data_IF_604880719274
#
_entry.id   IF_604880719274
#
_cell.length_a   1.000
_cell.length_b   1.000
_cell.length_c   1.000
_cell.angle_alpha   90.00
_cell.angle_beta   90.00
_cell.angle_gamma   90.00
#
_symmetry.space_group_name_H-M   'P 1'
#
loop_
_entity.id
_entity.type
_entity.pdbx_description
1 polymer ?
#
# COMPACT_ATOMS: atom_id res chain seq x y z
N UNK A 1 24.35 0.60 14.70
CA UNK A 1 24.14 1.90 15.23
C UNK A 1 23.93 3.51 14.07
N UNK A 2 24.52 3.32 13.23
CA UNK A 2 24.26 4.44 12.32
C UNK A 2 22.47 4.26 11.47
N UNK A 3 22.21 2.77 11.32
CA UNK A 3 21.34 2.59 10.30
C UNK A 3 19.72 3.15 11.59
N UNK A 4 19.77 2.98 12.47
CA UNK A 4 19.09 3.53 13.18
C UNK A 4 18.51 5.29 13.21
N UNK A 5 19.79 5.75 13.19
CA UNK A 5 19.60 6.79 12.87
C UNK A 5 19.41 7.56 11.39
N UNK A 6 19.45 6.82 10.65
CA UNK A 6 18.68 6.99 9.33
C UNK A 6 17.25 6.79 9.53
N UNK A 7 16.75 5.77 10.17
CA UNK A 7 14.96 5.69 10.05
C UNK A 7 14.65 6.68 11.38
N UNK A 8 15.35 7.14 11.88
CA UNK A 8 15.18 7.82 12.87
C UNK A 8 15.29 9.46 12.25
N UNK A 9 15.97 9.41 11.52
CA UNK A 9 16.19 10.64 10.52
C UNK A 9 14.84 11.25 9.70
N UNK A 10 14.02 10.16 9.80
CA UNK A 10 12.54 10.41 8.84
C UNK A 10 11.52 9.82 9.94
N UNK A 11 11.84 10.19 10.80
CA UNK A 11 10.16 10.41 11.79
C UNK A 11 9.79 11.74 10.99
N UNK A 12 8.87 10.72 9.51
CA UNK A 12 8.05 11.67 8.52
C UNK A 12 7.15 12.63 9.07
N UNK A 13 7.82 14.03 9.27
CA UNK A 13 6.37 15.08 9.48
C UNK A 13 5.20 14.61 7.86
N UNK A 14 4.32 14.41 9.33
CA UNK A 14 2.85 13.28 8.24
C UNK A 14 2.19 14.36 6.98
N UNK A 15 2.60 15.47 6.96
CA UNK A 15 2.11 16.91 6.42
C UNK A 15 3.32 17.11 5.24
N UNK A 16 4.45 16.26 4.98
CA UNK A 16 5.48 17.45 4.06
C UNK A 16 5.02 16.73 2.65
N UNK A 17 4.61 17.27 1.81
CA UNK A 17 3.78 16.84 0.30
C UNK A 17 5.02 16.15 -0.16
N UNK A 18 6.17 16.22 -0.22
CA UNK A 18 7.44 15.67 -0.68
C UNK A 18 7.73 14.56 -0.65
N UNK A 19 7.07 13.48 0.54
CA UNK A 19 7.10 12.38 0.68
C UNK A 19 6.41 11.43 -0.25
N UNK A 20 7.20 10.00 -0.76
CA UNK A 20 6.57 8.91 -1.73
C UNK A 20 5.37 8.62 -0.89
N UNK A 21 4.18 7.97 -1.68
CA UNK A 21 2.88 7.80 -1.19
C UNK A 21 3.28 6.16 -0.42
N UNK A 22 4.46 5.55 -1.42
CA UNK A 22 4.45 4.49 -0.76
C UNK A 22 4.88 4.27 0.74
N UNK A 23 6.22 5.48 1.11
CA UNK A 23 6.74 6.16 2.20
C UNK A 23 5.84 6.24 2.92
N UNK A 24 5.08 7.46 2.46
CA UNK A 24 3.77 7.41 4.12
C UNK A 24 2.87 5.71 4.16
N UNK A 25 3.14 5.17 3.29
CA UNK A 25 2.29 3.84 4.04
C UNK A 25 3.04 3.38 5.11
N UNK A 26 4.34 3.40 5.40
CA UNK A 26 5.15 2.97 6.57
C UNK A 26 4.86 3.94 7.27
N UNK A 27 4.83 5.00 7.40
CA UNK A 27 4.65 5.92 8.80
C UNK A 27 3.22 5.75 9.15
N UNK A 28 1.93 5.59 7.92
CA UNK A 28 0.83 5.08 8.60
C UNK A 28 0.86 3.64 9.38
N UNK A 29 1.44 2.62 8.64
CA UNK A 29 1.60 1.36 9.40
C UNK A 29 2.10 1.08 10.71
N UNK A 30 3.28 2.03 10.77
CA UNK A 30 4.02 1.72 11.75
C UNK A 30 2.45 2.77 12.90
N UNK A 31 2.09 3.62 13.05
CA UNK A 31 1.32 4.39 13.89
C UNK A 31 0.44 3.30 14.38
N UNK A 32 -0.37 2.23 13.21
CA UNK A 32 -1.13 1.32 13.47
C UNK A 32 -0.81 -0.03 14.22
N UNK A 33 0.65 -0.51 13.56
CA UNK A 33 1.82 -0.87 14.61
C UNK A 33 1.48 -0.63 16.41
N UNK A 34 1.53 0.46 16.61
CA UNK A 34 2.22 1.32 17.90
C UNK A 34 1.11 1.76 18.49
N UNK A 35 -0.32 1.15 18.18
CA UNK A 35 -1.70 1.39 18.32
C UNK A 35 -2.15 -0.21 19.37
N UNK A 36 -1.22 -1.06 18.75
CA UNK A 36 -1.57 -2.55 19.30
C UNK A 36 -1.17 -2.48 20.61
N UNK A 37 -1.65 -3.21 21.53
CA UNK A 37 -0.82 -3.83 22.59
C UNK A 37 0.03 -4.81 22.43
N UNK A 38 1.12 -4.86 23.35
CA UNK A 38 2.38 -5.51 23.33
C UNK A 38 2.30 -6.86 23.17
N UNK A 39 0.92 -7.35 23.32
CA UNK A 39 1.17 -9.28 22.95
C UNK A 39 1.16 -9.75 21.30
N UNK A 40 -0.43 -8.21 20.54
CA UNK A 40 -0.63 -8.60 19.53
C UNK A 40 0.75 -7.89 18.49
N UNK A 41 1.49 -7.22 19.00
CA UNK A 41 2.72 -6.79 18.29
C UNK A 41 4.00 -7.37 18.21
N UNK A 42 3.71 -8.74 19.15
CA UNK A 42 4.98 -10.11 19.75
C UNK A 42 4.03 -11.06 18.38
N UNK A 43 2.52 -11.15 18.34
CA UNK A 43 1.82 -12.26 17.14
C UNK A 43 2.65 -11.89 16.27
N UNK A 44 2.03 -10.45 15.66
CA UNK A 44 2.22 -9.52 14.55
C UNK A 44 3.88 -9.98 13.82
N UNK A 45 5.07 -9.65 14.55
CA UNK A 45 6.32 -10.09 14.48
C UNK A 45 6.26 -11.30 14.18
N UNK A 46 6.14 -12.53 15.23
CA UNK A 46 6.13 -14.02 14.82
C UNK A 46 5.53 -14.49 13.71
N UNK A 47 4.18 -13.91 13.44
CA UNK A 47 3.33 -14.15 12.03
C UNK A 47 4.12 -13.44 10.98
N UNK A 48 4.77 -12.23 11.18
CA UNK A 48 5.82 -11.96 9.51
C UNK A 48 7.04 -12.75 9.42
N UNK A 49 7.73 -13.20 10.58
CA UNK A 49 8.59 -14.18 11.04
C UNK A 49 8.39 -15.36 9.72
N UNK A 50 7.52 -16.05 10.31
CA UNK A 50 7.11 -16.85 9.92
C UNK A 50 6.21 -16.97 8.43
N UNK A 51 5.81 -16.18 7.94
CA UNK A 51 6.05 -15.84 6.13
C UNK A 51 7.33 -15.13 5.40
N UNK A 52 8.46 -15.74 6.00
CA UNK A 52 9.13 -15.27 5.66
C UNK A 52 10.37 -16.42 5.13
N UNK A 53 10.49 -16.97 3.82
CA UNK A 53 11.00 -18.03 3.31
C UNK A 53 12.83 -18.40 3.39
N UNK A 54 12.85 -19.04 4.16
CA UNK A 54 14.68 -19.23 4.58
C UNK A 54 15.51 -18.34 3.79
N UNK A 55 15.03 -18.62 2.26
CA UNK A 55 15.88 -17.79 0.76
C UNK A 55 15.90 -16.42 0.97
N UNK A 56 14.69 -15.84 1.93
CA UNK A 56 14.51 -14.33 2.21
C UNK A 56 13.61 -13.88 1.38
N UNK A 57 13.13 -13.96 0.50
CA UNK A 57 11.75 -14.11 -0.42
C UNK A 57 10.12 -13.99 0.78
N UNK A 58 9.31 -12.88 1.12
CA UNK A 58 8.09 -13.45 1.49
C UNK A 58 7.38 -14.02 0.89
N UNK A 59 6.34 -14.62 1.69
CA UNK A 59 5.64 -15.89 0.55
C UNK A 59 3.84 -15.29 0.51
N UNK A 60 3.21 -16.06 -0.64
CA UNK A 60 1.99 -16.01 -0.65
C UNK A 60 1.30 -16.98 0.30
N UNK A 61 -0.25 -17.31 0.52
CA UNK A 61 -1.10 -17.64 1.35
C UNK A 61 -0.64 -19.62 1.12
N UNK A 62 0.09 -20.14 0.06
CA UNK A 62 0.74 -21.33 -0.18
C UNK A 62 2.31 -21.83 0.47
N UNK A 63 2.63 -20.55 1.02
CA UNK A 63 3.70 -20.79 1.64
C UNK A 63 5.13 -20.31 0.38
N UNK A 64 4.52 -20.15 -0.46
CA UNK A 64 5.79 -20.23 -1.92
C UNK A 64 6.14 -18.79 -1.99
N UNK A 65 7.30 -18.47 -1.74
CA UNK A 65 8.08 -16.87 -2.14
C UNK A 65 7.67 -16.38 -3.28
N UNK A 66 7.08 -15.30 -2.91
CA UNK A 66 6.04 -14.79 -4.11
C UNK A 66 6.36 -12.99 -4.43
N UNK A 67 6.64 -12.45 -5.18
CA UNK A 67 6.85 -11.18 -5.03
C UNK A 67 6.03 -9.92 -4.72
N UNK A 68 4.85 -10.51 -5.11
CA UNK A 68 3.93 -9.46 -5.03
C UNK A 68 3.48 -9.36 -3.49
N UNK A 69 3.79 -10.42 -2.40
CA UNK A 69 3.34 -10.58 -0.97
C UNK A 69 4.80 -10.12 -0.59
N UNK A 70 5.71 -10.05 -1.11
CA UNK A 70 7.31 -9.38 -0.71
C UNK A 70 7.19 -7.72 -0.70
N UNK A 71 6.47 -7.29 -1.23
CA UNK A 71 5.93 -6.05 -1.20
C UNK A 71 5.57 -5.71 -0.04
N UNK A 72 4.34 -6.05 0.32
CA UNK A 72 3.61 -5.94 1.63
C UNK A 72 4.86 -6.59 2.80
N UNK A 73 5.08 -7.43 2.40
CA UNK A 73 6.41 -8.14 4.17
C UNK A 73 7.43 -7.15 3.73
N UNK A 74 7.67 -6.94 2.98
CA UNK A 74 8.92 -5.22 2.80
C UNK A 74 8.27 -4.08 3.90
N UNK A 75 7.23 -3.65 3.05
CA UNK A 75 6.41 -2.63 4.27
C UNK A 75 6.30 -2.99 5.52
N UNK A 76 5.63 -4.17 6.31
CA UNK A 76 5.74 -4.29 7.43
C UNK A 76 6.56 -4.51 7.87
N UNK A 77 7.98 -5.21 7.67
CA UNK A 77 8.53 -5.83 8.16
C UNK A 77 9.58 -4.10 8.29
N UNK A 78 9.75 -3.25 7.80
CA UNK A 78 10.21 -1.67 7.25
C UNK A 78 9.23 -0.83 8.88
N UNK A 79 8.30 -1.35 8.66
CA UNK A 79 7.18 -0.90 9.98
C UNK A 79 7.91 -0.78 11.32
N UNK A 80 8.08 -2.50 11.45
CA UNK A 80 8.26 -3.39 12.44
C UNK A 80 9.77 -3.39 12.57
N UNK A 81 10.74 -2.32 11.89
CA UNK A 81 12.00 -2.19 12.00
C UNK A 81 12.24 -3.55 12.39
N UNK A 82 12.09 -4.61 11.71
CA UNK A 82 12.90 -5.93 11.35
C UNK A 82 13.98 -5.90 10.18
N UNK A 83 14.81 -5.69 10.82
CA UNK A 83 16.32 -5.14 10.22
C UNK A 83 16.85 -6.79 9.51
N UNK A 84 17.08 -7.95 10.27
CA UNK A 84 17.33 -9.19 9.95
C UNK A 84 16.42 -9.68 8.77
N UNK A 85 15.54 -9.27 9.02
CA UNK A 85 14.33 -9.66 7.61
C UNK A 85 14.53 -8.98 6.55
N UNK A 86 14.69 -7.58 6.41
CA UNK A 86 15.16 -6.67 5.42
C UNK A 86 16.65 -7.01 5.09
N UNK A 87 17.58 -7.44 5.91
CA UNK A 87 18.87 -7.71 5.25
C UNK A 87 18.39 -8.93 4.34
N UNK A 88 17.87 -10.09 4.96
CA UNK A 88 18.00 -11.28 4.35
C UNK A 88 16.90 -11.68 2.99
N UNK A 89 15.97 -10.23 2.91
CA UNK A 89 15.51 -9.66 1.79
C UNK A 89 15.95 -9.14 0.92
N UNK A 90 16.95 -8.32 1.05
CA UNK A 90 17.72 -7.54 0.50
C UNK A 90 19.03 -8.36 -0.20
N UNK A 91 19.10 -9.73 0.26
CA UNK A 91 20.12 -11.02 -0.25
C UNK A 91 18.93 -11.58 -1.55
N UNK A 92 17.73 -11.72 -1.39
CA UNK A 92 16.67 -12.50 -1.82
C UNK A 92 16.44 -11.63 -3.49
N UNK A 93 16.35 -10.44 -3.51
CA UNK A 93 15.79 -9.12 -4.53
C UNK A 93 16.65 -9.47 -5.37
N UNK A 94 18.42 -9.41 -4.71
CA UNK A 94 19.49 -9.04 -5.72
C UNK A 94 19.58 -10.67 -6.38
N UNK A 95 18.79 -11.79 -6.32
CA UNK A 95 19.24 -13.25 -6.76
C UNK A 95 18.11 -13.17 -8.06
N UNK A 96 17.15 -12.47 -7.77
CA UNK A 96 15.31 -12.34 -8.24
C UNK A 96 15.72 -11.17 -9.72
N UNK A 97 16.75 -10.73 -9.39
CA UNK A 97 16.70 -9.22 -10.60
C UNK A 97 16.44 -9.60 -11.52
N UNK A 98 17.12 -10.85 -12.81
CA UNK A 98 17.09 -11.33 -13.76
C UNK A 98 15.73 -12.15 -13.90
N UNK A 99 14.74 -12.39 -12.95
CA UNK A 99 13.36 -13.55 -13.39
C UNK A 99 12.26 -12.57 -13.01
N UNK A 100 12.36 -11.51 -13.49
CA UNK A 100 10.76 -11.23 -13.25
C UNK A 100 10.12 -11.60 -14.63
N UNK A 101 9.01 -12.31 -14.10
CA UNK A 101 8.22 -12.48 -15.63
C UNK A 101 6.96 -12.12 -16.07
N UNK A 102 6.93 -10.67 -15.41
CA UNK A 102 5.66 -9.58 -16.25
C UNK A 102 5.67 -8.43 -15.83
N UNK A 103 5.37 -7.48 -16.13
CA UNK A 103 5.49 -6.21 -15.92
C UNK A 103 5.13 -5.53 -14.13
N UNK A 104 4.47 -6.29 -13.40
CA UNK A 104 4.25 -6.58 -12.04
C UNK A 104 5.23 -6.48 -11.64
N UNK A 105 6.25 -7.48 -11.44
CA UNK A 105 7.26 -8.21 -10.93
C UNK A 105 7.91 -7.05 -11.08
N UNK A 106 8.01 -6.51 -12.29
CA UNK A 106 9.44 -5.32 -12.46
C UNK A 106 8.83 -4.02 -11.69
N UNK A 107 7.51 -4.09 -11.36
CA UNK A 107 7.37 -2.13 -10.20
C UNK A 107 7.33 -2.68 -9.04
N UNK A 108 7.49 -4.58 -8.81
CA UNK A 108 7.81 -4.63 -7.09
C UNK A 108 9.01 -4.47 -6.92
N UNK A 109 9.65 -5.35 -7.97
CA UNK A 109 11.30 -5.32 -7.75
C UNK A 109 11.63 -3.63 -7.84
N UNK A 110 11.63 -2.91 -8.49
CA UNK A 110 11.86 -1.04 -8.35
C UNK A 110 11.47 -0.81 -6.88
N UNK A 111 10.53 -1.26 -6.68
CA UNK A 111 9.75 -0.01 -5.65
C UNK A 111 10.69 -0.85 -4.08
N UNK A 112 11.00 -2.48 -4.18
CA UNK A 112 11.28 -2.98 -3.43
C UNK A 112 12.89 -2.45 -2.89
N UNK A 113 13.30 -2.16 -4.55
CA UNK A 113 14.88 -1.82 -4.55
C UNK A 113 14.90 -0.25 -3.91
N UNK A 114 13.96 0.72 -4.39
CA UNK A 114 14.14 1.44 -3.94
C UNK A 114 13.79 2.26 -2.36
N UNK A 115 13.66 1.30 -1.65
CA UNK A 115 12.81 1.01 -0.37
C UNK A 115 13.99 0.78 0.14
N UNK A 116 14.75 -0.28 -0.19
CA UNK A 116 15.99 -1.29 0.46
C UNK A 116 17.51 -0.47 0.44
N UNK A 117 17.89 -0.04 -0.81
CA UNK A 117 18.82 0.41 -1.65
C UNK A 117 19.12 1.94 -1.41
N UNK A 118 17.68 2.58 -1.72
CA UNK A 118 17.67 3.96 -1.26
C UNK A 118 18.56 4.63 -2.59
N UNK A 119 19.72 5.25 -2.58
CA UNK A 119 20.64 6.17 -3.12
C UNK A 119 21.33 5.26 -4.24
N UNK A 120 21.84 3.61 -3.83
CA UNK A 120 22.58 2.34 -4.50
C UNK A 120 21.25 2.07 -5.82
N UNK A 121 20.24 2.16 -5.45
CA UNK A 121 19.87 2.02 -6.45
C UNK A 121 19.41 3.25 -7.68
N UNK A 122 19.30 2.76 -8.95
CA UNK A 122 19.67 3.53 -10.31
C UNK A 122 17.91 3.19 -10.73
N UNK A 123 17.34 4.53 -10.41
CA UNK A 123 16.11 4.72 -10.70
C UNK A 123 16.08 4.42 -12.74
N UNK A 124 14.87 3.65 -13.26
CA UNK A 124 14.64 4.04 -14.72
C UNK A 124 14.73 5.06 -14.93
N UNK A 125 14.46 5.54 -16.70
CA UNK A 125 14.05 6.44 -17.12
C UNK A 125 12.24 5.90 -17.46
N UNK A 126 11.85 7.34 -17.44
CA UNK A 126 10.30 7.44 -17.32
C UNK A 126 9.74 6.81 -18.78
N UNK A 127 10.27 6.86 -19.84
CA UNK A 127 9.53 5.91 -20.48
C UNK A 127 10.30 4.30 -20.95
N UNK A 128 10.78 4.02 -19.87
CA UNK A 128 10.97 2.31 -19.50
C UNK A 128 9.49 2.19 -18.95
N UNK A 129 9.12 3.03 -17.56
CA UNK A 129 8.59 2.78 -16.78
C UNK A 129 7.07 2.87 -17.64
N UNK A 130 6.48 4.06 -18.34
CA UNK A 130 5.57 4.47 -19.11
C UNK A 130 5.39 3.09 -20.39
N UNK A 131 6.82 2.50 -20.46
CA UNK A 131 6.36 1.15 -21.69
C UNK A 131 5.79 -0.21 -21.12
N UNK A 132 6.14 -0.13 -19.73
CA UNK A 132 5.91 -1.28 -18.67
C UNK A 132 4.18 -1.06 -18.71
N UNK A 133 3.90 0.04 -18.08
CA UNK A 133 2.59 0.19 -18.14
C UNK A 133 1.43 0.29 -18.94
N UNK A 134 2.16 0.50 -20.20
CA UNK A 134 0.68 0.61 -20.66
C UNK A 134 0.94 0.28 -22.88
N UNK A 135 2.10 -1.16 -22.16
CA UNK A 135 3.00 -2.20 -23.13
C UNK A 135 2.04 -2.96 -23.38
N UNK A 136 1.17 -3.72 -24.38
CA UNK A 136 0.65 -4.82 -24.68
C UNK A 136 0.57 -6.15 -23.61
N UNK A 137 1.02 -5.68 -22.78
CA UNK A 137 0.71 -7.74 -22.30
C UNK A 137 -0.72 -7.84 -21.38
N UNK A 138 -1.18 -8.78 -21.65
CA UNK A 138 -2.69 -9.23 -21.79
C UNK A 138 -3.47 -10.07 -20.63
N UNK A 139 -2.18 -10.34 -19.54
CA UNK A 139 -2.30 -11.11 -18.66
C UNK A 139 -2.86 -10.53 -17.65
N UNK A 140 -2.23 -9.41 -17.09
CA UNK A 140 -2.46 -8.62 -16.19
C UNK A 140 -3.51 -7.60 -15.56
N UNK A 141 -3.89 -7.62 -14.01
CA UNK A 141 -4.85 -6.54 -13.58
C UNK A 141 -4.59 -5.03 -14.35
N UNK A 142 -4.88 -4.26 -15.48
CA UNK A 142 -4.67 -3.20 -15.61
C UNK A 142 -4.60 -2.25 -14.59
N UNK A 143 -5.43 -1.93 -13.93
CA UNK A 143 -5.53 -0.58 -13.17
C UNK A 143 -4.76 -1.32 -12.09
N UNK A 144 -4.88 -2.75 -11.53
CA UNK A 144 -3.21 -3.16 -10.45
C UNK A 144 -2.14 -2.34 -10.93
N UNK A 145 -1.56 -2.43 -12.75
CA UNK A 145 -0.32 -2.29 -13.17
C UNK A 145 -0.21 -0.64 -13.35
N UNK A 146 -1.23 -0.26 -13.53
CA UNK A 146 -1.55 1.32 -13.15
C UNK A 146 -0.91 2.16 -11.67
N UNK A 147 -1.69 1.33 -11.00
CA UNK A 147 -1.62 1.39 -9.71
C UNK A 147 0.16 1.91 -9.40
N UNK A 148 0.76 0.62 -9.68
CA UNK A 148 2.21 0.35 -9.44
C UNK A 148 2.86 1.11 -10.30
N UNK A 149 2.28 1.66 -11.48
CA UNK A 149 3.19 2.87 -12.11
C UNK A 149 2.61 4.13 -11.09
N UNK A 150 1.56 4.69 -10.79
CA UNK A 150 1.52 5.89 -10.44
C UNK A 150 2.48 5.97 -9.15
N UNK A 151 2.39 4.85 -8.43
CA UNK A 151 3.50 4.57 -7.20
C UNK A 151 5.36 4.93 -7.44
N UNK A 152 5.07 4.26 -8.33
CA UNK A 152 6.57 4.29 -8.77
C UNK A 152 7.48 5.20 -9.75
N UNK A 153 6.19 6.10 -10.39
CA UNK A 153 6.47 7.92 -10.58
C UNK A 153 6.91 8.68 -9.77
N UNK A 154 5.73 8.60 -8.75
CA UNK A 154 5.56 9.47 -7.48
C UNK A 154 7.06 8.97 -7.01
N UNK A 155 7.76 7.76 -6.46
CA UNK A 155 8.75 7.42 -5.78
C UNK A 155 10.08 7.68 -6.72
N UNK A 156 9.90 8.02 -7.94
CA UNK A 156 11.31 7.62 -8.98
C UNK A 156 11.38 9.41 -9.48
N UNK A 157 10.15 10.16 -9.67
CA UNK A 157 10.68 11.15 -10.56
C UNK A 157 10.01 12.55 -9.53
N UNK A 158 10.62 14.08 -10.52
CA UNK A 158 10.32 14.93 -9.56
C UNK A 158 9.34 15.57 -9.45
N UNK A 159 8.42 16.38 -9.11
CA UNK A 159 6.74 16.75 -8.58
C UNK A 159 6.26 17.29 -10.14
N UNK A 160 6.89 18.01 -10.32
CA UNK A 160 6.94 19.22 -12.10
C UNK A 160 6.78 17.87 -12.68
N UNK A 161 7.51 17.01 -12.84
CA UNK A 161 7.45 16.08 -13.90
C UNK A 161 5.74 15.11 -14.06
N UNK A 162 6.28 14.68 -12.67
CA UNK A 162 4.87 13.25 -12.70
C UNK A 162 3.02 14.60 -12.20
N UNK A 163 3.26 15.32 -11.53
CA UNK A 163 2.44 16.20 -11.34
C UNK A 163 1.90 17.14 -12.60
N UNK A 164 2.58 17.01 -13.92
CA UNK A 164 2.24 17.75 -15.22
C UNK A 164 1.48 16.42 -15.71
N UNK A 165 2.36 15.15 -15.65
CA UNK A 165 1.99 14.23 -16.62
C UNK A 165 0.50 13.73 -16.04
N UNK A 166 0.37 13.56 -14.73
CA UNK A 166 -0.78 13.14 -14.26
C UNK A 166 -1.75 13.76 -14.67
N UNK A 167 -1.53 15.19 -13.96
CA UNK A 167 -2.92 16.42 -14.19
C UNK A 167 -3.36 16.13 -15.66
N UNK A 168 -2.49 15.94 -16.74
CA UNK A 168 -2.57 16.21 -18.38
C UNK A 168 -3.72 14.95 -18.39
N UNK A 169 -3.36 13.54 -18.18
CA UNK A 169 -4.11 12.04 -17.79
C UNK A 169 -5.55 12.37 -17.07
N UNK A 170 -5.75 13.03 -16.18
CA UNK A 170 -6.61 13.21 -14.92
C UNK A 170 -7.91 14.10 -15.50
N UNK A 171 -7.03 15.13 -16.32
CA UNK A 171 -7.89 15.89 -17.29
C UNK A 171 -9.24 15.32 -18.51
N UNK A 172 -8.87 14.17 -19.11
CA UNK A 172 -9.83 13.65 -20.19
C UNK A 172 -10.33 12.54 -19.15
N UNK A 173 -9.77 12.01 -17.84
CA UNK A 173 -9.94 10.93 -17.18
C UNK A 173 -11.26 10.82 -15.99
N UNK A 174 -12.63 10.47 -16.49
CA UNK A 174 -13.69 10.07 -15.46
C UNK A 174 -13.92 8.87 -15.09
N UNK A 175 -13.70 8.42 -14.07
CA UNK A 175 -14.30 7.16 -13.72
C UNK A 175 -15.28 6.48 -13.98
N UNK A 176 -15.65 5.65 -14.39
CA UNK A 176 -17.15 4.97 -14.82
C UNK A 176 -17.93 4.69 -12.96
N UNK A 177 -19.22 4.40 -12.97
CA UNK A 177 -19.20 4.55 -11.88
C UNK A 177 -19.44 3.61 -11.05
N UNK A 178 -19.39 1.99 -12.00
CA UNK A 178 -18.97 0.58 -11.25
C UNK A 178 -17.57 0.53 -10.98
N UNK A 179 -16.76 1.23 -11.40
CA UNK A 179 -15.07 0.64 -10.41
C UNK A 179 -15.37 0.91 -9.14
N UNK A 180 -14.67 -0.34 -8.43
CA UNK A 180 -14.49 -0.74 -7.54
C UNK A 180 -13.72 0.58 -6.51
N UNK A 181 -13.86 0.18 -5.09
CA UNK A 181 -13.84 1.84 -4.28
C UNK A 181 -12.01 1.74 -4.23
N UNK A 182 -11.25 1.27 -4.11
CA UNK A 182 -9.89 0.84 -4.33
C UNK A 182 -9.21 1.79 -5.41
N UNK A 183 -10.27 1.62 -6.48
CA UNK A 183 -9.71 2.41 -7.97
C UNK A 183 -10.38 3.63 -7.73
N UNK A 184 -11.31 3.70 -7.35
CA UNK A 184 -11.60 5.46 -7.06
C UNK A 184 -10.56 6.27 -5.49
N UNK A 185 -9.73 5.26 -4.62
CA UNK A 185 -9.10 5.99 -3.36
C UNK A 185 -8.18 6.54 -4.56
N UNK A 186 -7.35 5.33 -5.13
CA UNK A 186 -6.36 5.82 -5.63
C UNK A 186 -6.24 7.15 -7.05
N UNK A 187 -7.47 7.16 -7.60
CA UNK A 187 -7.67 8.39 -8.12
C UNK A 187 -7.90 9.51 -7.75
N UNK A 188 -8.59 9.44 -6.58
CA UNK A 188 -8.41 10.69 -5.21
C UNK A 188 -7.06 11.04 -5.01
N UNK A 189 -6.65 9.87 -4.21
CA UNK A 189 -4.96 10.48 -4.07
C UNK A 189 -4.28 10.84 -5.26
N UNK A 190 -4.54 10.36 -6.70
CA UNK A 190 -3.68 11.03 -7.76
C UNK A 190 -4.10 12.27 -8.07
N UNK A 191 -5.45 12.83 -7.85
CA UNK A 191 -5.97 14.12 -7.93
C UNK A 191 -5.38 15.41 -7.12
N UNK A 192 -5.59 14.37 -5.72
CA UNK A 192 -4.69 15.36 -4.91
C UNK A 192 -3.36 15.82 -4.75
N UNK A 193 -2.33 14.88 -5.13
CA UNK A 193 -0.84 14.95 -5.50
C UNK A 193 -0.54 15.54 -6.84
N UNK A 194 -2.02 15.81 -7.62
CA UNK A 194 -1.82 16.76 -8.91
C UNK A 194 -2.13 17.65 -8.33
N UNK A 195 -2.65 18.78 -7.23
CA UNK A 195 -3.66 19.18 -6.88
C UNK A 195 -4.26 19.96 -7.87
N UNK A 196 -5.11 18.73 -8.31
CA UNK A 196 -6.68 18.84 -8.67
C UNK A 196 -7.79 19.07 -7.11
N UNK A 197 -9.13 19.32 -7.41
CA UNK A 197 -9.89 19.72 -6.62
C UNK A 197 -10.83 18.34 -6.19
N UNK A 198 -11.03 17.39 -5.20
CA UNK A 198 -11.33 16.35 -4.99
C UNK A 198 -12.54 15.78 -4.45
N UNK A 199 -13.29 16.93 -4.37
CA UNK A 199 -14.75 16.85 -3.64
C UNK A 199 -15.87 16.13 -3.89
N UNK A 200 -15.43 16.01 -4.94
CA UNK A 200 -16.56 14.68 -6.31
C UNK A 200 -16.09 13.46 -5.47
N UNK A 201 -14.69 13.52 -5.81
CA UNK A 201 -14.39 11.69 -5.46
C UNK A 201 -14.52 11.68 -3.68
N UNK A 202 -14.23 12.59 -2.92
CA UNK A 202 -14.10 11.92 -1.39
C UNK A 202 -16.20 11.68 -0.98
N UNK A 203 -16.96 12.62 -1.86
CA UNK A 203 -18.00 11.61 -1.77
C UNK A 203 -18.53 10.74 -2.14
N UNK A 204 -17.93 10.37 -3.20
CA UNK A 204 -18.10 9.22 -3.91
C UNK A 204 -17.52 7.81 -2.92
N UNK A 205 -16.28 8.29 -2.44
CA UNK A 205 -15.69 7.07 -1.61
C UNK A 205 -16.59 6.91 -0.41
N UNK A 206 -16.75 8.21 0.40
CA UNK A 206 -18.29 8.12 1.72
C UNK A 206 -19.34 7.22 1.34
N UNK A 207 -19.62 7.24 -0.66
CA UNK A 207 -20.69 5.96 -0.63
C UNK A 207 -20.70 5.05 -0.40
N UNK A 208 -19.23 4.29 -0.50
CA UNK A 208 -18.90 2.84 -0.27
C UNK A 208 -18.79 2.24 1.41
N UNK A 209 -18.90 3.57 1.84
CA UNK A 209 -19.24 3.57 3.78
C UNK A 209 -20.65 2.38 3.67
N UNK A 210 -19.77 1.30 4.70
CA UNK A 210 -21.10 0.34 5.60
C UNK A 210 -21.03 0.81 7.22
N UNK A 211 -22.17 1.20 7.59
CA UNK A 211 -22.42 1.60 8.97
C UNK A 211 -21.97 0.18 9.84
N UNK A 212 -21.18 0.23 10.66
CA UNK A 212 -20.52 -0.83 11.76
C UNK A 212 -19.57 -1.68 10.69
N UNK A 213 -19.15 -1.54 9.84
CA UNK A 213 -18.59 -2.63 8.83
C UNK A 213 -17.37 -1.97 8.07
N UNK A 214 -17.25 -0.43 7.61
CA UNK A 214 -16.53 0.46 6.66
C UNK A 214 -16.52 0.01 5.64
N UNK A 215 -15.31 -0.08 4.59
CA UNK A 215 -15.52 0.60 3.48
C UNK A 215 -15.89 -0.94 2.24
N UNK A 216 -16.92 -0.99 1.00
CA UNK A 216 -17.06 -1.89 0.43
C UNK A 216 -16.17 -1.97 -0.70
N UNK A 217 -15.85 -2.74 -1.19
CA UNK A 217 -16.09 -3.20 -3.06
C UNK A 217 -16.08 -2.23 -3.97
N UNK A 218 -17.52 -2.44 -4.04
CA UNK A 218 -18.72 -2.29 -4.55
C UNK A 218 -19.74 -1.64 -4.03
N UNK A 219 -20.59 -0.98 -4.43
CA UNK A 219 -21.57 -0.18 -3.44
C UNK A 219 -22.85 -1.07 -3.03
N UNK A 220 -22.73 -1.81 -4.14
CA UNK A 220 -23.87 -3.38 -4.49
C UNK A 220 -23.49 -4.35 -3.19
N UNK A 221 -22.42 -4.59 -2.95
CA UNK A 221 -21.19 -5.39 -1.95
C UNK A 221 -22.22 -5.51 -0.95
N UNK A 222 -22.21 -7.29 -0.03
CA UNK A 222 -23.04 -6.60 0.83
C UNK A 222 -22.15 -6.86 2.47
N UNK A 223 -20.79 -6.98 1.67
CA UNK A 223 -20.00 -7.39 2.87
C UNK A 223 -18.83 -5.83 2.62
N UNK A 224 -17.96 -5.24 3.61
CA UNK A 224 -17.20 -4.66 3.44
C UNK A 224 -15.96 -5.34 3.41
N UNK A 225 -15.14 -4.94 3.21
CA UNK A 225 -13.72 -5.21 2.61
C UNK A 225 -12.39 -4.49 3.28
N UNK A 226 -11.17 -5.47 3.75
CA UNK A 226 -10.09 -4.85 4.45
C UNK A 226 -9.45 -3.78 3.40
N UNK A 227 -9.10 -4.56 2.09
CA UNK A 227 -7.94 -3.39 1.35
C UNK A 227 -8.87 -2.46 0.98
N UNK A 228 -10.56 -2.30 0.66
CA UNK A 228 -11.10 -1.35 0.13
C UNK A 228 -10.86 0.26 1.31
N UNK A 229 -11.27 -0.95 2.54
CA UNK A 229 -11.50 0.21 4.17
C UNK A 229 -10.15 1.04 4.23
N UNK A 230 -8.90 0.24 4.25
CA UNK A 230 -7.68 0.89 4.30
C UNK A 230 -7.56 1.70 3.03
N UNK A 231 -7.89 1.54 2.18
CA UNK A 231 -7.77 2.73 0.92
C UNK A 231 -8.26 3.96 1.11
N UNK A 232 -9.49 3.55 1.36
CA UNK A 232 -10.74 4.79 1.01
C UNK A 232 -9.58 5.76 2.33
N UNK A 233 -9.68 5.35 3.41
CA UNK A 233 -9.44 5.67 4.64
C UNK A 233 -8.48 6.38 4.37
N UNK A 234 -6.93 5.88 3.83
CA UNK A 234 -6.07 6.75 3.19
C UNK A 234 -6.19 8.03 2.29
N UNK A 235 -6.67 7.27 1.59
CA UNK A 235 -7.65 8.85 0.29
C UNK A 235 -8.10 9.86 1.10
N UNK A 236 -9.10 9.31 1.85
CA UNK A 236 -10.12 10.29 2.52
C UNK A 236 -9.28 11.33 3.75
N UNK A 237 -7.78 10.53 4.15
CA UNK A 237 -7.54 11.72 5.28
C UNK A 237 -6.37 12.58 4.34
N UNK A 238 -6.13 11.84 3.36
CA UNK A 238 -4.85 12.56 2.47
C UNK A 238 -5.61 13.72 2.03
N UNK A 239 -6.79 14.17 1.40
CA UNK A 239 -7.46 14.72 0.65
C UNK A 239 -7.80 15.69 2.09
N UNK A 240 -7.82 15.73 3.45
CA UNK A 240 -8.26 16.18 4.80
C UNK A 240 -9.41 15.80 4.99
N UNK A 241 -10.30 15.00 4.65
CA UNK A 241 -11.47 15.06 4.71
C UNK A 241 -12.08 14.68 6.34
N UNK A 242 -13.14 15.19 6.70
CA UNK A 242 -13.24 14.62 8.53
C UNK A 242 -13.81 13.07 8.42
N UNK A 243 -13.09 12.34 9.44
CA UNK A 243 -12.99 10.91 9.35
C UNK A 243 -13.89 10.39 10.57
N UNK A 244 -14.69 11.31 11.42
CA UNK A 244 -15.06 10.82 12.69
C UNK A 244 -16.39 10.11 12.39
N UNK A 245 -16.76 10.39 11.48
CA UNK A 245 -18.04 9.51 10.92
C UNK A 245 -18.16 8.01 10.57
N UNK A 246 -16.66 8.39 10.27
CA UNK A 246 -16.50 6.55 9.79
C UNK A 246 -15.67 5.51 10.76
N UNK A 247 -15.14 6.65 11.72
CA UNK A 247 -14.12 5.83 12.67
C UNK A 247 -14.24 5.16 13.13
N UNK A 248 -15.58 4.73 13.72
CA UNK A 248 -16.16 3.77 14.69
C UNK A 248 -16.15 2.75 14.34
N UNK A 249 -17.03 2.67 13.24
CA UNK A 249 -17.43 1.25 12.61
C UNK A 249 -16.56 0.78 11.88
N UNK A 250 -15.05 1.74 11.31
CA UNK A 250 -13.49 1.32 10.81
C UNK A 250 -13.10 0.25 11.46
N UNK A 251 -13.10 1.01 13.29
CA UNK A 251 -12.43 0.28 14.39
C UNK A 251 -12.92 -0.75 14.30
N UNK A 252 -14.10 -0.82 14.71
CA UNK A 252 -14.99 -2.58 14.99
C UNK A 252 -14.65 -3.23 13.64
N UNK A 253 -14.43 -2.99 12.54
CA UNK A 253 -14.19 -3.62 11.34
C UNK A 253 -12.98 -4.09 11.58
N UNK A 254 -12.09 -3.91 12.22
CA UNK A 254 -10.08 -3.45 11.80
C UNK A 254 -10.51 -4.60 12.89
N UNK A 255 -10.95 -4.40 14.06
CA UNK A 255 -10.78 -4.96 15.41
C UNK A 255 -11.48 -6.79 15.15
N UNK A 256 -12.82 -6.90 14.49
CA UNK A 256 -13.30 -8.27 14.46
C UNK A 256 -12.76 -9.16 13.86
N UNK A 257 -11.44 -8.79 12.85
CA UNK A 257 -10.77 -9.58 11.81
C UNK A 257 -9.40 -9.56 12.18
N UNK A 258 -8.93 -9.37 13.72
CA UNK A 258 -7.94 -9.55 13.78
C UNK A 258 -7.55 -11.13 14.27
N UNK A 259 -6.68 -11.75 13.51
CA UNK A 259 -6.48 -13.20 13.81
C UNK A 259 -5.07 -13.64 14.29
N UNK A 260 -4.79 -13.88 15.79
CA UNK A 260 -3.48 -14.30 15.99
C UNK A 260 -2.31 -13.65 15.12
N UNK A 261 -2.16 -12.60 15.40
CA UNK A 261 -0.89 -11.87 14.74
C UNK A 261 -1.06 -11.25 13.23
N UNK A 262 -2.15 -11.82 12.54
CA UNK A 262 -2.80 -10.95 11.38
C UNK A 262 -3.76 -10.40 11.63
N UNK A 263 -4.16 -10.37 10.04
CA UNK A 263 -5.82 -9.25 10.09
C UNK A 263 -5.90 -9.93 8.58
N UNK A 264 -7.71 -10.73 8.54
CA UNK A 264 -7.90 -11.16 7.50
C UNK A 264 -8.85 -9.75 6.82
N UNK A 265 -9.68 -10.24 5.57
CA UNK A 265 -9.96 -9.80 4.40
C UNK A 265 -11.05 -8.93 5.29
N UNK A 266 -12.33 -9.67 5.92
CA UNK A 266 -13.49 -9.01 5.91
C UNK A 266 -14.94 -9.81 5.68
N UNK A 267 -14.49 -10.78 4.59
CA UNK A 267 -15.60 -10.99 3.44
C UNK A 267 -15.39 -12.71 3.36
N UNK A 268 -15.69 -13.35 4.80
CA UNK A 268 -15.60 -14.89 5.16
C UNK A 268 -14.39 -15.11 4.68
N UNK A 269 -13.19 -15.03 4.52
CA UNK A 269 -12.17 -15.28 3.98
C UNK A 269 -11.55 -15.49 5.19
N UNK A 270 -11.20 -16.65 6.30
CA UNK A 270 -10.38 -16.86 7.04
C UNK A 270 -9.08 -17.19 6.50
N UNK A 271 -8.29 -16.65 5.64
CA UNK A 271 -6.96 -17.33 5.04
C UNK A 271 -6.09 -15.40 5.99
N UNK A 272 -5.39 -16.23 6.86
CA UNK A 272 -4.20 -15.16 7.50
C UNK A 272 -3.05 -14.83 5.87
N UNK A 273 -2.93 -13.53 5.46
CA UNK A 273 -1.82 -13.36 4.50
C UNK A 273 -1.11 -12.20 5.02
N UNK A 274 -0.35 -11.36 4.37
CA UNK A 274 0.64 -10.09 4.54
C UNK A 274 0.00 -8.72 4.04
N UNK A 275 -1.03 -9.19 3.25
CA UNK A 275 -1.56 -8.10 2.32
C UNK A 275 -2.83 -7.83 3.01
N UNK A 276 -3.90 -8.20 3.45
CA UNK A 276 -4.87 -7.80 4.66
C UNK A 276 -4.32 -7.37 5.84
N UNK A 277 -3.03 -8.12 5.85
CA UNK A 277 -2.07 -7.61 7.66
C UNK A 277 -2.04 -5.88 7.39
N UNK A 278 -1.32 -5.57 6.44
CA UNK A 278 -1.06 -4.31 5.60
C UNK A 278 -1.63 -3.15 5.49
N UNK A 279 -3.13 -4.15 4.91
CA UNK A 279 -4.71 -2.88 4.68
C UNK A 279 -5.00 -2.48 6.01
N UNK A 280 -5.07 -3.54 7.17
CA UNK A 280 -5.77 -3.35 8.43
C UNK A 280 -4.77 -2.27 9.49
N UNK A 281 -3.62 -2.71 9.11
CA UNK A 281 -2.16 -1.46 10.14
C UNK A 281 -2.72 -0.15 9.29
N UNK A 282 -2.68 -0.19 7.67
CA UNK A 282 -2.96 0.86 7.64
C UNK A 282 -4.25 1.47 7.74
N UNK A 283 -5.12 1.09 7.56
CA UNK A 283 -6.25 1.53 8.39
C UNK A 283 -6.56 2.41 9.54
N UNK A 284 -5.74 1.43 10.40
CA UNK A 284 -6.21 1.81 12.03
C UNK A 284 -5.26 2.84 12.34
N UNK A 285 -3.56 2.66 11.46
CA UNK A 285 -2.97 4.18 11.67
C UNK A 285 -3.28 5.12 10.74
N UNK A 286 -4.18 4.98 9.98
CA UNK A 286 -4.68 6.00 9.29
C UNK A 286 -5.96 6.70 10.41
N UNK A 287 -6.38 6.02 11.83
CA UNK A 287 -7.60 6.74 11.86
C UNK A 287 -6.76 7.41 13.54
N UNK A 288 -5.93 7.00 13.55
CA UNK A 288 -5.13 7.49 14.79
C UNK A 288 -4.32 8.60 14.52
#
# INVERSE_FOLDING_TARGET
>A
MLWVKFLKKKCVNKKDPDIPVYRRFIGFVKNGVDTLGEKNQKELTAFLKANQHSGGGFTDRAGNPDLYYSLFGVLLASSLEMTEALETHKRFIKQKMSQSKNPIDDFVIMLIQDLLFGNEFRRPSFFKILKLAFGKNRETSFFYRLFLFLLATDAFYSKKVTGLFVRLGLIFYTPPAELPCSVYAAYTVAREKAKMKTQKEKQKLFSFYEESKGFKVFPEANESDMLSTAVALFALKTTGADLRMVAPGCLSFIQQNYDNGAFLAGTGDNGRDLEYTFYALLALGTLV
#
